data_IF_642871057848
#
_entry.id   IF_642871057848
#
_cell.length_a   1.000
_cell.length_b   1.000
_cell.length_c   1.000
_cell.angle_alpha   90.00
_cell.angle_beta   90.00
_cell.angle_gamma   90.00
#
_symmetry.space_group_name_H-M   'P 1'
#
loop_
_entity.id
_entity.type
_entity.pdbx_description
1 polymer ?
#
# COMPACT_ATOMS: atom_id res chain seq x y z
N UNK A 1 14.16 3.35 1.43
CA UNK A 1 13.21 3.40 0.36
C UNK A 1 12.19 2.08 1.15
N UNK A 2 11.30 2.70 0.46
CA UNK A 2 9.38 1.68 1.55
C UNK A 2 8.52 1.63 0.76
N UNK A 3 8.32 0.56 0.98
CA UNK A 3 7.23 -0.75 0.18
C UNK A 3 6.20 -0.62 0.88
N UNK A 4 4.75 0.15 0.38
CA UNK A 4 3.33 0.79 1.03
C UNK A 4 2.63 -0.46 0.42
N UNK A 5 1.61 -1.25 1.20
CA UNK A 5 1.15 -2.52 0.68
C UNK A 5 -0.63 -1.39 0.41
N UNK A 6 -1.48 -1.34 -0.29
CA UNK A 6 -2.61 -0.40 -0.60
C UNK A 6 -3.53 -1.15 -0.92
N UNK A 7 -4.29 -0.64 -0.41
CA UNK A 7 -6.04 -1.89 -0.79
C UNK A 7 -6.66 -0.54 -1.61
N UNK A 8 -7.05 -0.56 -2.78
CA UNK A 8 -8.02 -0.07 -3.68
C UNK A 8 -9.22 -0.97 -3.69
N UNK A 9 -10.33 -0.31 -3.04
CA UNK A 9 -11.60 -0.18 -3.17
C UNK A 9 -12.22 0.12 -4.66
N UNK A 10 -13.16 -1.37 -5.22
CA UNK A 10 -13.96 -0.44 -6.24
C UNK A 10 -15.03 -0.09 -5.59
N UNK A 11 -15.58 1.08 -6.20
CA UNK A 11 -17.01 1.30 -6.00
C UNK A 11 -17.40 1.23 -7.72
N UNK A 12 -18.92 0.35 -7.65
CA UNK A 12 -19.33 0.78 -8.68
C UNK A 12 -19.90 1.63 -9.90
N UNK A 13 -20.49 2.42 -8.78
CA UNK A 13 -21.09 4.26 -9.07
C UNK A 13 -19.92 5.34 -8.64
N UNK A 14 -19.09 5.08 -8.30
CA UNK A 14 -18.00 5.80 -7.30
C UNK A 14 -17.19 5.91 -7.88
N UNK A 15 -15.89 6.86 -7.56
CA UNK A 15 -14.30 6.74 -7.94
C UNK A 15 -13.87 5.75 -6.54
N UNK A 16 -12.81 4.74 -7.13
CA UNK A 16 -12.19 3.75 -6.37
C UNK A 16 -11.53 4.87 -5.51
N UNK A 17 -11.46 3.85 -3.79
CA UNK A 17 -10.70 4.61 -3.22
C UNK A 17 -9.22 3.73 -2.92
N UNK A 18 -8.52 4.67 -2.48
CA UNK A 18 -7.30 4.21 -1.79
C UNK A 18 -6.70 4.31 -0.03
N UNK A 19 -6.05 3.25 0.10
CA UNK A 19 -5.71 2.80 1.71
C UNK A 19 -4.77 2.34 1.96
N UNK A 20 -3.47 2.92 2.69
CA UNK A 20 -2.17 2.54 2.85
C UNK A 20 -2.66 1.59 3.88
N UNK A 21 -2.56 0.62 3.86
CA UNK A 21 -2.45 -1.05 5.01
C UNK A 21 -1.62 -0.88 5.66
N UNK A 22 -0.22 -1.02 5.14
CA UNK A 22 1.14 -1.49 6.09
C UNK A 22 1.93 -1.17 5.15
N UNK A 23 3.55 -0.68 5.86
CA UNK A 23 4.59 -0.62 5.42
C UNK A 23 5.56 -1.53 5.55
N UNK A 24 6.70 -1.82 4.61
CA UNK A 24 7.91 -2.24 5.17
C UNK A 24 9.27 -1.61 4.31
N UNK A 25 10.58 -1.56 4.48
CA UNK A 25 11.20 -1.51 4.20
C UNK A 25 12.18 -2.51 3.30
N UNK A 26 11.66 -3.36 3.33
CA UNK A 26 11.94 -4.93 3.16
C UNK A 26 10.96 -5.35 2.31
N UNK A 27 11.41 -5.53 0.96
CA UNK A 27 10.62 -6.05 0.07
C UNK A 27 9.92 -7.10 0.30
N UNK A 28 10.62 -8.34 1.03
CA UNK A 28 10.55 -9.86 1.44
C UNK A 28 9.55 -9.56 2.36
N UNK A 29 9.57 -9.09 3.21
CA UNK A 29 8.41 -8.44 4.09
C UNK A 29 6.64 -8.09 3.86
N UNK A 30 7.73 -6.85 2.59
CA UNK A 30 6.47 -6.34 2.51
C UNK A 30 5.35 -7.74 0.89
N UNK A 31 6.30 -8.45 0.48
CA UNK A 31 5.65 -9.61 -0.16
C UNK A 31 4.96 -10.38 0.95
N UNK A 32 5.36 -10.31 2.08
CA UNK A 32 4.53 -11.36 3.00
C UNK A 32 3.35 -10.82 3.53
N UNK A 33 3.49 -9.79 3.63
CA UNK A 33 2.42 -8.96 4.14
C UNK A 33 0.91 -8.64 2.70
N UNK A 34 1.72 -8.50 2.17
CA UNK A 34 0.43 -8.89 0.81
C UNK A 34 -0.45 -9.76 0.50
N UNK A 35 0.46 -10.93 0.62
CA UNK A 35 -0.35 -12.24 0.69
C UNK A 35 -0.64 -12.52 2.15
N UNK A 36 -0.47 -11.93 3.25
CA UNK A 36 -1.83 -12.10 3.90
C UNK A 36 -3.22 -11.19 4.05
N UNK A 37 -2.87 -10.56 3.95
CA UNK A 37 -4.19 -9.40 3.25
C UNK A 37 -4.99 -9.66 2.22
N UNK A 38 -3.91 -10.52 1.29
CA UNK A 38 -5.01 -11.05 -0.09
C UNK A 38 -5.69 -12.40 0.63
N UNK A 39 -5.02 -12.96 1.44
CA UNK A 39 -5.91 -14.35 2.06
C UNK A 39 -6.64 -14.23 2.54
N UNK A 40 -6.68 -13.25 3.69
CA UNK A 40 -7.73 -13.12 4.53
C UNK A 40 -8.81 -11.78 3.87
N UNK A 41 -8.80 -10.77 2.94
CA UNK A 41 -9.67 -10.66 2.30
C UNK A 41 -10.87 -11.61 1.53
N UNK A 42 -12.37 -11.23 2.32
CA UNK A 42 -13.61 -11.79 1.70
C UNK A 42 -14.21 -10.77 0.31
N UNK A 43 -14.01 -9.67 0.06
CA UNK A 43 -14.52 -9.04 -0.67
C UNK A 43 -14.00 -8.72 -1.95
N UNK A 44 -14.45 -9.13 -2.73
CA UNK A 44 -13.46 -9.33 -3.89
C UNK A 44 -13.87 -7.88 -4.32
N UNK A 45 -14.12 -7.05 -4.39
CA UNK A 45 -13.68 -5.48 -4.80
C UNK A 45 -12.77 -5.08 -4.32
N UNK A 46 -12.23 -5.28 -2.79
CA UNK A 46 -10.82 -5.04 -2.49
C UNK A 46 -9.52 -5.70 -3.61
N UNK A 47 -8.64 -4.76 -4.06
CA UNK A 47 -7.49 -5.74 -4.36
C UNK A 47 -6.12 -4.94 -3.24
N UNK A 48 -5.27 -5.64 -3.41
CA UNK A 48 -3.80 -5.27 -2.54
C UNK A 48 -2.92 -5.08 -3.94
N UNK A 49 -2.38 -4.02 -3.50
CA UNK A 49 -0.62 -4.40 -4.17
C UNK A 49 0.07 -3.48 -3.56
N UNK A 50 1.45 -3.94 -4.33
CA UNK A 50 2.39 -3.31 -3.31
C UNK A 50 3.04 -1.89 -4.47
N UNK A 51 3.19 -0.38 -3.29
CA UNK A 51 3.72 0.79 -4.54
C UNK A 51 5.46 0.93 -3.59
N UNK A 52 6.32 0.94 -4.57
CA UNK A 52 7.00 1.40 -4.02
C UNK A 52 7.32 2.68 -3.94
N UNK A 53 7.94 3.35 -2.99
CA UNK A 53 8.01 4.86 -2.55
C UNK A 53 9.20 5.11 -2.29
N UNK A 54 10.13 6.01 -2.59
CA UNK A 54 11.35 6.24 -2.59
C UNK A 54 11.55 7.88 -1.22
N UNK A 55 11.45 7.73 -0.06
CA UNK A 55 11.73 8.78 0.75
C UNK A 55 12.30 9.32 0.80
N UNK A 56 11.64 10.74 0.15
CA UNK A 56 12.07 12.00 -0.07
C UNK A 56 12.87 12.42 0.92
N UNK A 57 14.09 12.22 0.84
CA UNK A 57 15.00 13.39 2.23
C UNK A 57 14.95 14.78 1.69
N UNK A 58 14.00 14.59 1.24
CA UNK A 58 14.20 16.26 0.43
C UNK A 58 13.32 16.98 1.64
N UNK A 59 12.38 16.38 1.89
CA UNK A 59 11.17 16.71 2.81
C UNK A 59 11.30 17.30 4.22
N UNK A 60 12.62 16.59 4.67
CA UNK A 60 13.48 17.39 5.21
C UNK A 60 13.57 18.50 5.69
N UNK A 61 14.68 18.37 4.73
CA UNK A 61 14.83 20.01 4.51
C UNK A 61 14.73 20.96 4.42
N UNK A 62 13.49 20.41 3.66
CA UNK A 62 12.64 21.81 3.57
C UNK A 62 12.18 22.27 4.87
N UNK A 63 11.98 21.88 5.48
CA UNK A 63 11.37 22.44 7.11
C UNK A 63 12.66 23.16 7.75
N UNK A 64 13.77 22.56 7.22
CA UNK A 64 15.06 23.65 7.90
C UNK A 64 15.04 25.01 7.19
#
# INVERSE_FOLDING_TARGET
>A
MIYLIIKETDYENMDNTYRVMDYSNNLDKANDMLQGYKLIEKDKNNFYSIVKYETPLVLTEEVA
#
